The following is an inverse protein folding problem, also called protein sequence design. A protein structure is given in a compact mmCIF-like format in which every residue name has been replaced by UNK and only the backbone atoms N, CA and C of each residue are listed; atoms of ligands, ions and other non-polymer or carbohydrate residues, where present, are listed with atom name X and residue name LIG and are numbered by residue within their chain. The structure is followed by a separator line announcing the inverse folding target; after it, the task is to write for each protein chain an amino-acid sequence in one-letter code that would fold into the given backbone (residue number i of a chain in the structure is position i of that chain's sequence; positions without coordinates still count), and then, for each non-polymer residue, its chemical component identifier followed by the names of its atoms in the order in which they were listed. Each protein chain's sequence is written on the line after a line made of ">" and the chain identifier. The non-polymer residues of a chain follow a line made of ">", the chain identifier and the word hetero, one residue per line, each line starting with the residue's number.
data_IF_050406786097
#
_entry.id   IF_050406786097
#
_cell.length_a   1.000
_cell.length_b   1.000
_cell.length_c   1.000
_cell.angle_alpha   90.00
_cell.angle_beta   90.00
_cell.angle_gamma   90.00
#
_symmetry.space_group_name_H-M   'P 1'
#
loop_
_entity.id
_entity.type
_entity.pdbx_description
1 polymer ?
#
# COMPACT_ATOMS: atom_id res chain seq x y z
N UNK A 1 23.13 35.53 10.43
CA UNK A 1 22.25 34.68 11.34
C UNK A 1 21.72 33.68 10.40
N UNK A 2 22.20 32.19 10.43
CA UNK A 2 21.45 31.32 9.72
C UNK A 2 20.21 31.14 9.45
N UNK A 3 19.22 31.64 8.48
CA UNK A 3 17.73 31.37 8.49
C UNK A 3 17.42 30.13 9.03
N UNK A 4 17.79 29.72 9.90
CA UNK A 4 17.30 27.80 10.41
C UNK A 4 15.98 27.77 9.65
N UNK A 5 14.75 28.65 9.46
CA UNK A 5 13.73 28.35 9.12
C UNK A 5 13.08 28.09 8.02
N UNK A 6 14.22 28.74 6.47
CA UNK A 6 14.17 28.68 5.22
C UNK A 6 15.30 27.26 5.19
N UNK A 7 16.45 26.43 5.87
CA UNK A 7 16.60 25.46 5.50
C UNK A 7 16.01 24.32 5.64
N UNK A 8 15.49 24.30 7.11
CA UNK A 8 14.59 23.46 7.35
C UNK A 8 13.03 23.40 6.24
N UNK A 9 12.41 24.39 5.76
CA UNK A 9 11.60 24.14 4.92
C UNK A 9 11.88 23.63 3.81
N UNK A 10 13.09 24.19 2.88
CA UNK A 10 14.14 23.98 1.81
C UNK A 10 13.96 21.97 1.77
N UNK A 11 14.16 21.76 2.99
CA UNK A 11 14.58 20.11 3.10
C UNK A 11 13.96 19.41 3.47
N UNK A 12 12.73 19.82 3.98
CA UNK A 12 11.05 19.41 3.69
C UNK A 12 10.42 19.36 2.70
N UNK A 13 10.64 20.44 1.58
CA UNK A 13 10.64 20.37 0.43
C UNK A 13 10.94 19.52 -0.39
N UNK A 14 12.57 18.82 -0.35
CA UNK A 14 13.06 18.23 -0.91
C UNK A 14 12.61 16.76 -0.92
N UNK A 15 12.24 16.42 0.29
CA UNK A 15 11.59 15.16 0.71
C UNK A 15 10.55 14.97 -0.14
N UNK A 16 9.22 16.18 0.11
CA UNK A 16 7.90 15.84 -0.59
C UNK A 16 7.90 16.07 -1.79
N UNK A 17 9.42 16.53 -2.61
CA UNK A 17 9.60 16.34 -4.17
C UNK A 17 10.21 14.77 -4.79
N UNK A 18 10.91 14.19 -3.34
CA UNK A 18 11.61 12.82 -4.23
C UNK A 18 10.13 11.83 -3.74
N UNK A 19 9.24 11.60 -2.61
CA UNK A 19 8.55 11.26 -2.70
C UNK A 19 7.30 10.93 -3.66
N UNK A 20 7.43 12.31 -4.06
CA UNK A 20 6.53 12.54 -5.81
C UNK A 20 6.96 12.04 -6.77
N UNK A 21 8.10 12.76 -7.31
CA UNK A 21 9.20 12.24 -8.40
C UNK A 21 9.99 10.81 -8.74
N UNK A 22 10.17 10.27 -7.75
CA UNK A 22 10.55 9.19 -7.54
C UNK A 22 10.09 7.77 -6.92
N UNK A 23 9.57 7.72 -5.53
CA UNK A 23 8.87 6.92 -5.17
C UNK A 23 7.65 6.91 -5.75
N UNK A 24 6.67 7.67 -5.85
CA UNK A 24 5.39 7.70 -6.16
C UNK A 24 5.16 6.57 -7.78
N UNK A 25 6.02 7.09 -8.72
CA UNK A 25 6.27 6.12 -9.85
C UNK A 25 6.61 4.79 -9.97
N UNK A 26 7.56 4.45 -8.52
CA UNK A 26 7.96 3.01 -8.21
C UNK A 26 6.83 2.64 -7.55
N UNK A 27 5.74 3.26 -6.69
CA UNK A 27 4.48 2.53 -6.00
C UNK A 27 3.81 2.21 -7.87
N UNK A 28 3.79 2.60 -8.73
CA UNK A 28 2.74 2.16 -9.56
C UNK A 28 3.27 1.55 -10.67
N UNK A 29 4.21 1.42 -11.02
CA UNK A 29 5.57 0.12 -11.19
C UNK A 29 5.40 -0.63 -10.80
N UNK A 30 5.27 -1.01 -9.03
CA UNK A 30 5.01 -2.43 -8.47
C UNK A 30 3.92 -2.60 -9.07
N UNK A 31 2.65 -1.74 -8.55
CA UNK A 31 1.42 -2.37 -8.92
C UNK A 31 1.38 -2.84 -10.18
N UNK A 32 1.89 -2.03 -11.53
CA UNK A 32 1.85 -2.60 -12.92
C UNK A 32 2.70 -4.20 -12.82
N UNK A 33 3.79 -4.40 -12.32
CA UNK A 33 4.61 -5.47 -12.02
C UNK A 33 3.85 -6.91 -11.25
N UNK A 34 2.73 -6.45 -10.01
CA UNK A 34 1.56 -7.22 -9.33
C UNK A 34 0.90 -7.54 -10.64
N UNK A 35 0.19 -6.78 -11.69
CA UNK A 35 -0.70 -7.34 -12.83
C UNK A 35 -0.11 -8.05 -13.50
N UNK A 36 1.07 -7.87 -14.31
CA UNK A 36 1.43 -8.90 -14.77
C UNK A 36 1.92 -10.61 -14.64
N UNK A 37 2.40 -9.95 -13.33
CA UNK A 37 2.69 -11.69 -12.27
C UNK A 37 1.42 -12.51 -12.01
N UNK A 38 0.47 -11.57 -12.05
CA UNK A 38 -0.56 -12.89 -11.08
C UNK A 38 -1.68 -12.40 -12.57
N UNK A 39 -1.75 -11.96 -13.71
CA UNK A 39 -2.55 -11.65 -14.57
C UNK A 39 -4.09 -11.39 -14.21
N UNK A 40 -4.32 -11.06 -12.68
CA UNK A 40 -5.69 -10.88 -12.28
C UNK A 40 -5.70 -9.48 -11.80
N UNK A 41 -6.47 -8.98 -12.86
CA UNK A 41 -7.50 -7.67 -12.31
C UNK A 41 -7.85 -7.64 -10.80
N UNK A 42 -8.71 -8.82 -10.27
CA UNK A 42 -9.18 -8.53 -8.97
C UNK A 42 -7.87 -8.38 -8.03
N UNK A 43 -6.58 -8.84 -8.19
CA UNK A 43 -5.51 -8.67 -7.09
C UNK A 43 -5.17 -6.89 -7.06
N UNK A 44 -4.64 -6.56 -8.38
CA UNK A 44 -4.34 -5.06 -8.47
C UNK A 44 -5.77 -4.63 -7.95
N UNK A 45 -6.99 -4.47 -7.88
CA UNK A 45 -7.96 -3.80 -7.93
C UNK A 45 -7.72 -3.71 -6.29
N UNK A 46 -7.81 -5.08 -5.90
CA UNK A 46 -7.32 -5.15 -4.34
C UNK A 46 -6.37 -4.38 -3.38
N UNK A 47 -5.43 -4.77 -4.59
CA UNK A 47 -4.28 -3.49 -3.84
C UNK A 47 -4.59 -1.98 -4.20
N UNK A 48 -5.32 -1.56 -4.95
CA UNK A 48 -5.26 -0.23 -5.40
C UNK A 48 -6.46 0.28 -4.47
N UNK A 49 -7.60 -0.49 -3.67
CA UNK A 49 -8.44 -0.53 -2.82
C UNK A 49 -7.86 -0.65 -1.27
N UNK A 50 -6.98 -0.77 -0.65
CA UNK A 50 -6.39 -0.70 0.34
C UNK A 50 -6.18 0.82 1.13
N UNK A 51 -6.37 0.68 2.02
CA UNK A 51 -6.79 1.96 2.93
C UNK A 51 -5.56 2.55 3.20
N UNK A 52 -4.56 1.90 2.89
CA UNK A 52 -2.70 2.71 3.33
C UNK A 52 -2.67 3.32 1.54
N UNK A 53 -3.01 3.20 0.50
CA UNK A 53 -2.84 3.52 -0.82
C UNK A 53 -3.97 5.04 -0.90
N UNK A 54 -5.26 4.93 -0.16
CA UNK A 54 -5.80 6.11 -0.39
C UNK A 54 -5.13 7.17 0.72
N UNK A 55 -4.72 6.70 1.62
CA UNK A 55 -4.04 7.88 2.78
C UNK A 55 -2.70 8.41 1.81
N UNK A 56 -2.47 7.11 1.58
CA UNK A 56 -0.75 8.03 0.91
C UNK A 56 -0.87 8.87 0.22
N UNK A 57 -2.22 8.52 -0.97
CA UNK A 57 -2.81 9.53 -1.85
C UNK A 57 -2.70 10.79 -0.99
N UNK A 58 -4.04 10.89 -0.31
CA UNK A 58 -4.20 12.15 0.21
C UNK A 58 -2.75 12.22 1.05
N UNK A 59 -2.70 12.10 1.80
CA UNK A 59 -1.30 13.20 2.51
C UNK A 59 -0.67 13.24 1.89
N UNK A 60 -0.42 12.71 0.19
CA UNK A 60 0.96 13.16 -0.55
C UNK A 60 0.23 14.52 -1.44
N UNK A 61 -0.74 14.80 -1.48
CA UNK A 61 -1.66 16.08 -1.82
C UNK A 61 -1.58 17.12 -0.89
N UNK A 62 -1.79 16.54 0.09
CA UNK A 62 -2.34 17.59 1.09
C UNK A 62 -0.56 18.02 1.81
N UNK A 63 0.33 16.95 1.60
CA UNK A 63 1.71 18.01 1.22
C UNK A 63 2.15 18.75 0.47
N UNK A 64 1.88 18.72 -0.74
CA UNK A 64 2.16 19.41 -2.08
C UNK A 64 1.27 20.89 -1.66
N UNK A 65 0.24 20.82 -1.22
CA UNK A 65 -0.77 21.90 -1.00
C UNK A 65 0.28 22.71 0.51
N UNK A 66 0.82 22.41 1.25
CA UNK A 66 1.10 22.72 2.08
C UNK A 66 2.52 23.65 1.62
N UNK A 67 3.28 22.69 0.89
CA UNK A 67 4.48 22.98 0.15
C UNK A 67 4.68 24.03 -0.58
N UNK A 68 3.06 24.54 -1.23
CA UNK A 68 2.68 25.85 -2.42
C UNK A 68 2.43 27.06 -1.39
N UNK A 69 1.45 26.62 -0.23
CA UNK A 69 1.24 27.28 0.34
C UNK A 69 1.79 28.47 1.57
N UNK A 70 2.93 27.21 1.72
CA UNK A 70 4.04 27.89 2.99
C UNK A 70 4.71 29.33 2.70
N UNK A 71 5.51 29.35 1.71
CA UNK A 71 6.12 30.35 1.56
C UNK A 71 5.40 31.87 1.10
N UNK A 72 4.32 31.87 0.86
CA UNK A 72 3.15 33.21 0.86
C UNK A 72 2.86 33.24 2.44
N UNK A 73 3.28 32.32 3.40
CA UNK A 73 2.28 32.55 4.69
C UNK A 73 3.80 32.71 5.27
N UNK A 74 4.88 32.09 5.37
CA UNK A 74 5.78 32.32 5.94
C UNK A 74 6.52 33.70 5.93
N UNK A 75 6.83 34.69 4.87
CA UNK A 75 7.32 35.97 4.69
C UNK A 75 6.40 37.20 5.64
N UNK A 76 4.94 36.43 5.62
CA UNK A 76 4.09 37.60 6.30
C UNK A 76 3.89 37.56 7.73
N UNK A 77 3.81 36.59 8.71
CA UNK A 77 3.45 36.05 9.91
C UNK A 77 4.81 35.75 11.16
N UNK A 78 4.05 36.02 11.73
CA UNK A 78 4.48 36.12 13.81
C UNK A 78 4.83 34.34 14.12
N UNK A 79 3.87 33.77 12.98
CA UNK A 79 3.83 32.03 13.17
C UNK A 79 4.14 31.55 12.40
N UNK A 80 5.42 31.59 11.98
CA UNK A 80 6.48 31.02 10.77
C UNK A 80 6.94 29.79 10.98
N UNK A 81 7.15 29.47 13.11
CA UNK A 81 7.03 28.32 13.24
C UNK A 81 6.06 27.16 13.73
N UNK A 82 4.59 27.63 13.36
CA UNK A 82 3.79 26.90 13.68
C UNK A 82 4.16 26.18 12.22
N UNK A 83 4.37 27.13 11.14
CA UNK A 83 4.17 26.34 9.72
C UNK A 83 4.97 25.56 9.44
N UNK A 84 5.83 25.89 9.89
CA UNK A 84 7.19 24.75 9.90
C UNK A 84 6.58 23.12 10.50
N UNK A 85 6.07 23.61 11.62
CA UNK A 85 6.11 22.11 12.41
C UNK A 85 4.78 21.63 11.84
N UNK A 86 3.88 22.30 11.45
CA UNK A 86 2.58 21.30 10.98
C UNK A 86 2.74 20.45 9.22
N UNK A 87 3.99 21.69 8.67
CA UNK A 87 5.12 20.91 7.57
C UNK A 87 5.77 19.66 7.56
N UNK A 88 6.32 20.08 8.78
CA UNK A 88 7.56 18.64 9.76
C UNK A 88 6.23 17.39 9.62
N UNK A 89 5.12 17.78 10.62
CA UNK A 89 4.70 16.44 11.08
C UNK A 89 3.68 15.97 10.28
N UNK A 90 3.27 16.61 8.76
CA UNK A 90 2.96 16.46 7.33
C UNK A 90 3.69 15.19 6.84
N UNK A 91 4.86 15.85 6.48
CA UNK A 91 6.06 15.24 6.07
C UNK A 91 6.21 13.82 6.99
N UNK A 92 6.48 13.63 8.15
CA UNK A 92 6.94 12.53 8.77
C UNK A 92 5.74 11.65 8.84
N UNK A 93 4.74 11.97 8.83
CA UNK A 93 2.94 10.90 8.41
C UNK A 93 3.44 10.72 7.32
N UNK A 94 3.91 11.51 6.28
CA UNK A 94 3.43 11.04 4.67
C UNK A 94 5.18 9.69 4.53
N UNK A 95 5.53 9.83 5.24
CA UNK A 95 7.05 8.91 4.74
C UNK A 95 6.57 7.59 5.77
N UNK A 96 6.07 7.57 6.94
CA UNK A 96 5.33 6.71 7.50
C UNK A 96 4.58 6.00 6.30
N UNK A 97 3.40 6.78 6.19
CA UNK A 97 2.62 5.90 5.65
C UNK A 97 3.31 5.25 3.82
N UNK A 98 4.35 6.08 3.33
CA UNK A 98 4.72 5.08 2.40
C UNK A 98 5.81 3.47 2.42
N UNK A 99 6.28 3.73 4.28
CA UNK A 99 7.08 2.52 4.49
C UNK A 99 6.04 1.79 4.68
N UNK A 100 4.81 1.98 5.06
CA UNK A 100 3.52 1.05 5.50
C UNK A 100 2.90 0.27 4.21
N UNK A 101 2.87 1.46 3.08
CA UNK A 101 2.84 0.70 1.56
C UNK A 101 3.53 0.13 0.67
N UNK A 102 5.13 0.30 1.31
CA UNK A 102 5.79 -0.41 0.40
C UNK A 102 5.71 -1.70 1.49
N UNK A 103 5.20 -1.61 2.13
CA UNK A 103 5.01 -3.37 3.27
C UNK A 103 4.29 -4.02 2.52
N UNK A 104 3.02 -3.27 2.63
CA UNK A 104 1.73 -4.16 1.61
C UNK A 104 2.11 -4.47 0.12
N UNK A 105 2.95 -3.86 -0.70
CA UNK A 105 3.29 -3.86 -1.89
C UNK A 105 4.24 -5.36 -1.75
N UNK A 106 5.18 -5.10 -1.33
CA UNK A 106 5.85 -6.18 -0.55
C UNK A 106 5.17 -7.62 -0.39
N UNK A 107 4.15 -7.42 0.17
CA UNK A 107 3.62 -7.99 0.62
C UNK A 107 2.28 -9.05 -0.43
N UNK A 108 1.93 -8.15 -1.60
CA UNK A 108 1.49 -8.57 -2.71
C UNK A 108 2.29 -9.22 -3.97
N UNK A 109 3.47 -9.13 -3.23
CA UNK A 109 4.59 -9.45 -4.40
C UNK A 109 5.11 -10.96 -3.98
N UNK A 110 4.58 -11.66 -2.59
CA UNK A 110 5.13 -12.64 -2.11
C UNK A 110 3.38 -13.78 -2.14
N UNK A 111 3.36 -14.52 -2.97
CA UNK A 111 2.38 -15.10 -3.49
C UNK A 111 2.02 -15.89 -1.91
N UNK A 112 2.80 -16.65 -1.20
CA UNK A 112 2.88 -17.88 -0.09
C UNK A 112 1.72 -16.74 1.01
N UNK A 113 2.16 -15.23 1.53
CA UNK A 113 1.99 -14.50 2.35
C UNK A 113 0.64 -13.72 2.12
N UNK A 114 0.79 -13.59 0.22
CA UNK A 114 -0.77 -13.24 0.15
C UNK A 114 -1.71 -14.38 -0.04
N UNK A 115 -1.53 -15.64 -0.29
CA UNK A 115 -2.57 -16.62 -0.34
C UNK A 115 -2.56 -16.75 1.39
N UNK A 116 -2.26 -16.40 2.48
CA UNK A 116 -2.64 -16.45 3.70
C UNK A 116 -3.74 -15.84 3.70
N UNK A 117 -2.80 -14.29 3.60
CA UNK A 117 -4.21 -13.20 3.88
C UNK A 117 -5.32 -13.14 3.10
N UNK A 118 -5.43 -13.46 1.73
CA UNK A 118 -6.38 -13.69 1.50
C UNK A 118 -7.06 -14.71 1.84
N UNK A 119 -6.89 -15.53 2.18
CA UNK A 119 -7.77 -16.91 2.89
C UNK A 119 -8.41 -16.27 4.41
N UNK A 120 -7.36 -15.76 5.13
CA UNK A 120 -8.06 -15.20 6.61
C UNK A 120 -8.88 -14.18 5.95
N UNK A 121 -9.44 -13.27 5.20
CA UNK A 121 -9.82 -12.12 5.06
C UNK A 121 -11.68 -12.77 4.51
N UNK A 122 -11.25 -14.34 3.58
CA UNK A 122 -12.44 -14.69 3.32
C UNK A 122 -13.34 -15.89 4.77
N UNK A 123 -12.13 -16.17 5.49
CA UNK A 123 -12.49 -16.17 6.99
C UNK A 123 -13.63 -15.45 7.49
N UNK A 124 -13.07 -14.16 7.30
CA UNK A 124 -13.76 -13.27 8.26
C UNK A 124 -15.15 -12.71 7.53
N UNK A 125 -15.58 -13.37 6.54
CA UNK A 125 -16.40 -12.62 5.66
C UNK A 125 -17.53 -13.55 5.56
N UNK A 126 -17.35 -15.06 5.60
CA UNK A 126 -17.70 -16.24 4.78
C UNK A 126 -18.86 -16.33 6.64
N UNK A 127 -20.18 -16.19 5.89
CA UNK A 127 -21.29 -16.39 6.75
C UNK A 127 -21.97 -14.66 7.34
N UNK A 128 -20.99 -13.63 6.77
CA UNK A 128 -21.77 -12.80 7.13
C UNK A 128 -22.07 -11.93 5.85
N UNK A 129 -21.63 -12.35 4.60
CA UNK A 129 -21.70 -11.12 3.65
C UNK A 129 -21.35 -12.55 2.04
N UNK A 130 -22.30 -13.24 1.46
CA UNK A 130 -22.19 -13.89 0.65
C UNK A 130 -21.44 -13.38 -0.56
N UNK A 131 -21.84 -12.09 -0.95
CA UNK A 131 -21.38 -11.21 -1.72
C UNK A 131 -19.93 -10.53 -1.59
N UNK A 132 -19.48 -10.26 -0.50
CA UNK A 132 -18.11 -10.26 -0.27
C UNK A 132 -17.30 -11.49 -0.41
N UNK A 133 -17.80 -12.86 0.79
CA UNK A 133 -17.01 -13.91 0.61
C UNK A 133 -16.65 -14.55 -1.22
N UNK A 134 -17.56 -14.32 -2.12
CA UNK A 134 -17.32 -14.67 -3.09
C UNK A 134 -16.27 -13.83 -3.79
N UNK A 135 -16.74 -12.68 -4.08
CA UNK A 135 -15.42 -12.04 -4.35
C UNK A 135 -13.33 -12.55 -3.78
N UNK A 136 -13.78 -12.74 -2.70
CA UNK A 136 -12.47 -13.15 -1.53
C UNK A 136 -11.84 -14.44 -2.27
N UNK A 137 -12.68 -15.01 -2.60
CA UNK A 137 -12.69 -17.04 -2.95
C UNK A 137 -12.25 -16.81 -4.32
N UNK A 138 -12.75 -15.69 -5.21
CA UNK A 138 -12.57 -15.66 -6.84
C UNK A 138 -11.01 -14.63 -6.80
N UNK A 139 -10.63 -13.79 -6.09
CA UNK A 139 -9.22 -13.58 -5.64
C UNK A 139 -8.43 -14.79 -5.11
N UNK A 140 -8.69 -15.63 -4.44
CA UNK A 140 -7.76 -16.77 -3.60
C UNK A 140 -8.01 -18.12 -4.61
N UNK A 141 -8.83 -18.00 -5.58
CA UNK A 141 -8.81 -18.90 -6.79
C UNK A 141 -7.67 -18.27 -7.79
N UNK A 142 -7.58 -17.56 -8.68
CA UNK A 142 -7.03 -16.72 -9.61
C UNK A 142 -5.13 -16.77 -8.52
N UNK A 143 -5.27 -16.87 -7.33
CA UNK A 143 -4.08 -16.59 -6.91
C UNK A 143 -3.38 -18.12 -6.76
N UNK A 144 -4.27 -19.11 -6.66
CA UNK A 144 -3.71 -20.78 -6.68
C UNK A 144 -3.61 -20.79 -7.84
N UNK A 145 -4.59 -20.42 -9.31
CA UNK A 145 -4.07 -20.61 -10.62
C UNK A 145 -3.15 -20.29 -10.96
N UNK A 146 -2.05 -19.36 -10.37
CA UNK A 146 -0.96 -18.79 -10.63
C UNK A 146 0.15 -19.68 -10.37
N UNK A 147 -0.18 -19.58 -9.21
CA UNK A 147 0.69 -20.86 -8.08
C UNK A 147 1.22 -21.99 -9.00
N UNK A 148 -0.06 -22.42 -9.31
CA UNK A 148 -0.33 -23.63 -9.82
C UNK A 148 1.03 -23.83 -10.75
N UNK A 149 0.69 -22.68 -11.91
CA UNK A 149 1.43 -22.32 -13.32
C UNK A 149 2.76 -22.07 -13.18
N UNK A 150 3.21 -21.58 -11.42
CA UNK A 150 4.29 -20.97 -11.13
C UNK A 150 5.34 -22.49 -11.76
N UNK A 151 6.36 -22.12 -12.02
CA UNK A 151 7.38 -23.30 -12.31
C UNK A 151 8.47 -23.98 -10.87
N UNK A 152 7.66 -23.25 -9.78
CA UNK A 152 8.30 -23.58 -8.67
C UNK A 152 7.20 -24.62 -8.01
N UNK A 153 7.63 -25.73 -8.41
CA UNK A 153 7.33 -26.97 -7.66
C UNK A 153 6.98 -27.03 -6.03
N UNK A 154 8.02 -26.46 -5.35
CA UNK A 154 7.89 -26.59 -3.89
C UNK A 154 6.84 -25.46 -3.47
N UNK A 155 6.77 -24.23 -3.51
CA UNK A 155 5.80 -22.82 -3.61
C UNK A 155 4.46 -23.56 -3.87
N UNK A 156 4.19 -24.35 -4.98
CA UNK A 156 3.43 -25.15 -5.88
C UNK A 156 2.62 -25.90 -5.12
N UNK A 157 3.29 -27.07 -4.23
CA UNK A 157 3.38 -27.69 -3.73
C UNK A 157 2.59 -27.70 -1.80
N UNK A 158 3.34 -26.39 -1.30
CA UNK A 158 3.12 -25.88 0.23
C UNK A 158 1.70 -25.15 0.18
N UNK A 159 1.50 -24.68 -0.89
CA UNK A 159 -0.05 -23.86 -1.26
C UNK A 159 -0.90 -24.99 -1.65
N UNK A 160 -0.79 -26.35 -2.39
CA UNK A 160 -1.68 -27.29 -2.20
C UNK A 160 -2.21 -28.00 -1.30
N UNK A 161 -0.88 -27.98 -0.18
CA UNK A 161 -1.12 -29.13 1.40
C UNK A 161 -1.88 -28.32 1.98
N UNK A 162 -1.40 -26.79 2.17
CA UNK A 162 -2.73 -25.63 2.74
C UNK A 162 -3.62 -25.34 1.88
N UNK A 163 -3.87 -26.23 0.88
CA UNK A 163 -5.66 -25.90 0.32
C UNK A 163 -6.57 -26.84 0.93
N UNK A 164 -5.64 -28.30 0.73
CA UNK A 164 -6.56 -29.48 1.14
C UNK A 164 -6.59 -29.33 2.42
N UNK A 165 -5.83 -28.80 3.27
CA UNK A 165 -6.30 -28.64 5.54
C UNK A 165 -7.28 -27.62 5.38
N UNK A 166 -7.56 -26.34 4.42
CA UNK A 166 -8.37 -25.67 4.65
C UNK A 166 -9.99 -26.39 4.20
N UNK A 167 -9.73 -26.74 3.37
CA UNK A 167 -11.40 -27.73 2.50
C UNK A 167 -11.10 -28.75 3.65
N UNK A 168 -10.41 -29.29 3.88
CA UNK A 168 -10.64 -30.23 4.98
C UNK A 168 -11.07 -29.74 6.15
N UNK A 169 -10.99 -28.39 6.92
CA UNK A 169 -11.40 -27.54 7.75
C UNK A 169 -12.59 -27.20 7.72
N UNK A 170 -12.88 -26.91 6.55
CA UNK A 170 -14.29 -26.53 6.17
C UNK A 170 -15.72 -27.50 6.04
N UNK A 171 -14.96 -28.74 5.75
CA UNK A 171 -16.49 -29.77 5.62
C UNK A 171 -16.09 -30.43 7.49
N UNK A 172 -15.27 -29.48 7.96
CA UNK A 172 -15.80 -29.92 9.85
C UNK A 172 -16.92 -29.26 10.70
N UNK A 173 -16.62 -28.50 9.76
CA UNK A 173 -17.59 -27.34 10.85
C UNK A 173 -18.90 -27.00 10.41
#
# INVERSE_FOLDING_TARGET
>A
MFDFTNYTYSGMLSIVAAVFGIAYPQINASIERIDDKYGSSLLTTKLKNEKAFAIFNVLLIVNLIIAVVNPFLLDQSKYCYIYIAIQTIATIFLIGCFFHLFEIIRMYNDAEILHENIWNDYKKVVGKSSEKASVHFMEWVDLISYILRSTNRNAARNVYDKWVEYITEFHKG
#
